data_IF_273417395694
#
_entry.id   IF_273417395694
#
_cell.length_a   1.000
_cell.length_b   1.000
_cell.length_c   1.000
_cell.angle_alpha   90.00
_cell.angle_beta   90.00
_cell.angle_gamma   90.00
#
_symmetry.space_group_name_H-M   'P 1'
#
loop_
_entity.id
_entity.type
_entity.pdbx_description
1 polymer ?
#
# COMPACT_ATOMS: atom_id res chain seq x y z
N UNK A 1 -7.46 20.30 -74.73
CA UNK A 1 -8.26 19.68 -75.12
C UNK A 1 -8.27 18.18 -75.29
N UNK A 2 -7.99 17.37 -74.52
CA UNK A 2 -9.33 16.64 -73.70
C UNK A 2 -8.78 16.26 -71.96
N UNK A 3 -9.58 17.25 -70.63
CA UNK A 3 -8.50 16.39 -69.90
C UNK A 3 -9.15 14.75 -69.43
N UNK A 4 -7.98 13.79 -69.01
CA UNK A 4 -8.67 12.65 -68.73
C UNK A 4 -8.95 12.68 -66.95
N UNK A 5 -10.24 12.64 -67.12
CA UNK A 5 -11.35 12.86 -65.46
C UNK A 5 -11.29 11.63 -65.37
N UNK A 6 -10.71 10.87 -64.73
CA UNK A 6 -9.85 9.78 -63.88
C UNK A 6 -11.58 9.58 -62.58
N UNK A 7 -12.32 9.04 -62.35
CA UNK A 7 -13.10 8.81 -60.68
C UNK A 7 -13.52 7.22 -60.58
N UNK A 8 -12.34 7.83 -59.00
CA UNK A 8 -12.78 7.17 -58.14
C UNK A 8 -13.65 6.82 -56.63
N UNK A 9 -14.39 6.28 -57.34
CA UNK A 9 -15.12 5.71 -55.81
C UNK A 9 -15.47 5.95 -54.35
N UNK A 10 -16.14 7.28 -54.24
CA UNK A 10 -16.07 7.79 -53.03
C UNK A 10 -16.86 6.78 -52.27
N UNK A 11 -16.32 5.74 -51.67
CA UNK A 11 -16.73 4.74 -50.25
C UNK A 11 -17.06 5.68 -48.78
N UNK A 12 -18.14 6.36 -48.84
CA UNK A 12 -18.34 7.23 -47.95
C UNK A 12 -18.41 5.75 -46.56
N UNK A 13 -17.20 6.11 -46.08
CA UNK A 13 -16.79 5.26 -44.33
C UNK A 13 -17.59 5.93 -43.62
N UNK A 14 -18.69 4.75 -43.13
CA UNK A 14 -19.62 5.12 -42.07
C UNK A 14 -18.81 5.22 -40.57
N UNK A 15 -18.92 6.22 -39.98
CA UNK A 15 -18.34 6.16 -38.70
C UNK A 15 -18.72 5.49 -37.82
N UNK A 16 -18.02 4.23 -37.61
CA UNK A 16 -18.86 3.54 -36.08
C UNK A 16 -18.07 4.43 -34.84
N UNK A 17 -19.09 5.20 -34.89
CA UNK A 17 -19.02 5.35 -32.70
C UNK A 17 -19.00 4.67 -32.22
N UNK A 18 -17.63 4.10 -31.46
CA UNK A 18 -17.36 3.56 -30.65
C UNK A 18 -18.36 3.88 -29.62
N UNK A 19 -18.98 3.70 -29.16
CA UNK A 19 -20.11 3.50 -27.68
C UNK A 19 -18.96 3.33 -26.98
N UNK A 20 -18.36 4.58 -26.20
CA UNK A 20 -17.44 4.12 -24.59
C UNK A 20 -18.85 3.75 -23.75
N UNK A 21 -18.38 2.16 -23.58
CA UNK A 21 -18.72 1.57 -22.48
C UNK A 21 -18.56 2.28 -21.14
N UNK A 22 -19.09 2.59 -20.47
CA UNK A 22 -19.20 3.14 -19.28
C UNK A 22 -19.11 1.93 -18.27
N UNK A 23 -17.69 1.00 -17.78
CA UNK A 23 -17.32 0.47 -17.16
C UNK A 23 -15.83 0.79 -16.88
N UNK A 24 -14.73 1.99 -16.32
CA UNK A 24 -13.99 2.06 -15.97
C UNK A 24 -14.06 1.91 -14.65
N UNK A 25 -14.71 2.81 -14.10
CA UNK A 25 -14.57 3.19 -12.50
C UNK A 25 -14.48 1.94 -11.51
N UNK A 26 -15.80 0.91 -12.14
CA UNK A 26 -15.68 0.02 -10.74
C UNK A 26 -14.55 -1.26 -11.07
N UNK A 27 -14.09 -1.40 -12.19
CA UNK A 27 -12.52 -2.09 -12.32
C UNK A 27 -11.45 -1.55 -11.78
N UNK A 28 -11.07 -0.09 -11.84
CA UNK A 28 -10.64 0.91 -10.51
C UNK A 28 -10.58 0.30 -9.30
N UNK A 29 -11.82 0.37 -8.83
CA UNK A 29 -11.85 0.38 -7.67
C UNK A 29 -11.93 -1.14 -6.94
N UNK A 30 -11.82 -1.92 -7.45
CA UNK A 30 -11.72 -3.61 -7.23
C UNK A 30 -10.02 -3.75 -6.97
N UNK A 31 -9.84 -2.86 -8.00
CA UNK A 31 -7.97 -3.51 -8.25
C UNK A 31 -7.51 -2.39 -6.94
N UNK A 32 -7.71 -1.69 -6.63
CA UNK A 32 -7.30 -0.49 -5.56
C UNK A 32 -7.34 -1.11 -4.20
N UNK A 33 -8.55 -1.89 -4.08
CA UNK A 33 -9.22 -2.91 -2.73
C UNK A 33 -8.24 -3.81 -2.65
N UNK A 34 -8.11 -4.63 -3.99
CA UNK A 34 -6.72 -5.75 -4.15
C UNK A 34 -5.24 -5.62 -3.68
N UNK A 35 -5.13 -4.08 -4.00
CA UNK A 35 -3.64 -3.74 -3.46
C UNK A 35 -3.58 -3.40 -1.88
N UNK A 36 -4.39 -2.87 -1.46
CA UNK A 36 -4.86 -2.35 -0.05
C UNK A 36 -4.59 -3.60 0.45
N UNK A 37 -5.61 -4.83 0.55
CA UNK A 37 -5.24 -6.00 0.81
C UNK A 37 -4.15 -6.64 0.78
N UNK A 38 -3.04 -6.93 -0.28
CA UNK A 38 -1.82 -7.11 -0.53
C UNK A 38 -1.16 -6.26 0.76
N UNK A 39 -0.84 -5.15 0.55
CA UNK A 39 -0.29 -3.81 1.41
C UNK A 39 -0.52 -4.09 2.99
N UNK A 40 -1.74 -4.92 3.25
CA UNK A 40 -2.32 -5.10 4.53
C UNK A 40 -1.75 -6.31 5.03
N UNK A 41 -1.65 -7.67 4.16
CA UNK A 41 -1.22 -8.72 4.49
C UNK A 41 -0.02 -9.06 4.38
N UNK A 42 0.75 -7.71 3.86
CA UNK A 42 2.51 -7.63 4.05
C UNK A 42 2.60 -6.90 5.23
N UNK A 43 1.67 -6.26 5.74
CA UNK A 43 2.16 -5.30 7.02
C UNK A 43 1.98 -6.55 8.23
N UNK A 44 0.80 -7.48 7.87
CA UNK A 44 0.71 -8.75 9.36
C UNK A 44 2.44 -9.29 8.99
N UNK A 45 2.35 -9.59 7.33
CA UNK A 45 3.37 -10.57 8.07
C UNK A 45 5.05 -10.09 8.53
N UNK A 46 5.28 -8.72 8.21
CA UNK A 46 6.17 -7.91 8.84
C UNK A 46 6.00 -7.64 10.31
N UNK A 47 4.85 -7.47 10.46
CA UNK A 47 4.27 -7.84 11.96
C UNK A 47 5.12 -9.03 12.91
N UNK A 48 4.61 -10.81 12.38
CA UNK A 48 4.87 -12.06 12.40
C UNK A 48 6.48 -11.55 12.74
N UNK A 49 7.12 -11.22 11.69
CA UNK A 49 8.57 -11.40 11.41
C UNK A 49 9.12 -10.64 12.90
N UNK A 50 8.65 -9.40 13.06
CA UNK A 50 9.11 -8.24 14.43
C UNK A 50 9.37 -8.99 15.41
N UNK A 51 8.07 -9.55 15.83
CA UNK A 51 7.61 -10.12 16.98
C UNK A 51 8.54 -11.90 17.45
N UNK A 52 9.03 -12.32 16.83
CA UNK A 52 10.29 -13.04 15.95
C UNK A 52 10.98 -12.77 16.57
N UNK A 53 11.78 -11.94 16.10
CA UNK A 53 13.08 -11.58 16.02
C UNK A 53 12.76 -10.81 17.34
N UNK A 54 12.22 -10.14 17.95
CA UNK A 54 11.93 -9.60 19.26
C UNK A 54 11.71 -10.51 20.22
N UNK A 55 11.39 -11.94 20.57
CA UNK A 55 11.31 -12.78 21.36
C UNK A 55 13.03 -13.58 21.37
N UNK A 56 13.26 -13.61 20.05
CA UNK A 56 14.59 -13.89 20.17
C UNK A 56 15.81 -13.19 20.89
N UNK A 57 15.68 -11.64 20.76
CA UNK A 57 16.63 -10.72 21.30
C UNK A 57 16.42 -10.90 22.72
N UNK A 58 14.69 -11.09 23.32
CA UNK A 58 14.24 -11.15 25.06
C UNK A 58 15.18 -12.32 25.35
N UNK A 59 15.38 -13.13 24.34
CA UNK A 59 15.55 -14.38 25.18
C UNK A 59 17.21 -13.95 25.29
N UNK A 60 17.98 -13.92 24.11
CA UNK A 60 19.22 -13.81 23.90
C UNK A 60 19.56 -13.15 25.39
N UNK A 61 19.22 -11.94 25.18
CA UNK A 61 19.20 -10.86 26.88
C UNK A 61 19.07 -11.47 27.93
N UNK A 62 18.18 -12.28 28.13
CA UNK A 62 18.12 -13.13 29.22
C UNK A 62 19.12 -13.87 29.73
N UNK A 63 19.37 -14.67 28.90
CA UNK A 63 20.20 -15.85 28.80
C UNK A 63 21.83 -15.15 28.87
N UNK A 64 22.08 -14.28 28.02
CA UNK A 64 23.75 -13.35 28.66
C UNK A 64 23.50 -12.11 29.69
N UNK A 65 22.11 -12.12 30.23
CA UNK A 65 22.48 -10.78 31.20
C UNK A 65 23.53 -10.89 32.51
N UNK A 66 23.41 -12.33 33.09
CA UNK A 66 24.71 -12.76 33.99
C UNK A 66 25.87 -12.32 33.63
N UNK A 67 26.07 -12.42 32.55
CA UNK A 67 27.61 -12.45 32.10
C UNK A 67 27.30 -10.66 31.74
N UNK A 68 26.60 -10.15 30.98
CA UNK A 68 26.75 -8.60 31.18
C UNK A 68 27.14 -7.86 32.35
N UNK A 69 25.98 -8.22 33.48
CA UNK A 69 26.03 -7.58 34.52
C UNK A 69 27.73 -7.85 35.46
N UNK A 70 28.53 -8.87 35.41
CA UNK A 70 29.33 -9.24 35.78
C UNK A 70 30.78 -8.69 34.82
N UNK A 71 30.47 -8.26 33.57
CA UNK A 71 31.76 -7.50 32.40
C UNK A 71 31.20 -6.22 32.56
N UNK A 72 30.06 -5.36 33.55
CA UNK A 72 29.79 -4.03 33.16
C UNK A 72 30.84 -3.19 33.80
N UNK A 73 31.12 -2.29 32.94
CA UNK A 73 31.92 -1.02 33.04
C UNK A 73 30.76 0.06 32.66
N UNK A 74 30.87 1.00 33.92
CA UNK A 74 30.12 1.76 33.82
C UNK A 74 30.43 3.06 33.20
N UNK A 75 31.53 2.73 32.28
CA UNK A 75 31.83 3.57 31.17
C UNK A 75 31.94 3.50 29.97
N UNK A 76 31.99 2.24 29.84
CA UNK A 76 31.92 1.60 27.96
C UNK A 76 31.18 0.31 28.44
N UNK A 77 30.28 0.29 27.28
CA UNK A 77 29.47 -0.77 26.76
C UNK A 77 30.11 -2.07 25.88
N UNK A 78 30.31 -3.42 26.66
CA UNK A 78 30.58 -4.56 26.18
C UNK A 78 29.99 -4.84 24.41
N UNK A 79 30.58 -5.71 24.39
CA UNK A 79 30.39 -5.95 22.81
C UNK A 79 29.03 -6.47 22.34
N UNK A 80 28.35 -7.17 24.00
CA UNK A 80 27.24 -7.87 23.89
C UNK A 80 26.37 -6.93 24.34
N UNK A 81 26.66 -5.75 25.00
CA UNK A 81 25.47 -4.92 25.10
C UNK A 81 25.47 -3.98 23.69
N UNK A 82 26.44 -3.32 23.31
CA UNK A 82 26.44 -2.48 22.11
C UNK A 82 25.41 -3.81 20.77
N UNK A 83 25.82 -4.87 20.85
CA UNK A 83 25.05 -5.66 19.73
C UNK A 83 23.86 -5.93 19.98
N UNK A 84 23.35 -6.05 21.06
CA UNK A 84 21.26 -5.79 21.52
C UNK A 84 21.28 -4.59 21.65
N UNK A 85 21.55 -3.59 21.85
CA UNK A 85 21.11 -2.16 21.59
C UNK A 85 20.74 -1.40 19.83
N UNK A 86 22.33 -2.09 19.05
CA UNK A 86 21.97 -2.07 17.98
C UNK A 86 20.77 -2.71 17.30
N UNK A 87 20.47 -4.25 18.05
CA UNK A 87 19.56 -4.78 17.26
C UNK A 87 18.29 -4.35 17.94
N UNK A 88 17.97 -3.70 19.02
CA UNK A 88 17.20 -3.04 19.48
C UNK A 88 16.45 -2.12 18.85
N UNK A 89 17.59 -1.38 18.33
CA UNK A 89 17.44 0.24 17.46
C UNK A 89 17.02 -0.36 15.94
N UNK A 90 17.18 -1.07 15.37
CA UNK A 90 16.75 -1.81 14.07
C UNK A 90 15.26 -1.58 14.36
N UNK A 91 14.80 -2.72 15.58
CA UNK A 91 13.46 -3.79 15.51
C UNK A 91 12.34 -1.95 15.61
N UNK A 92 13.00 -0.77 16.49
CA UNK A 92 12.68 0.26 16.53
C UNK A 92 12.06 1.04 15.36
N UNK A 93 13.14 1.11 14.51
CA UNK A 93 13.29 1.58 13.18
C UNK A 93 12.02 0.92 12.35
N UNK A 94 12.02 -0.54 13.02
CA UNK A 94 10.69 -1.73 11.75
C UNK A 94 10.04 -1.38 12.12
N UNK A 95 9.37 -1.28 13.56
CA UNK A 95 8.59 -1.18 14.44
C UNK A 95 7.34 0.88 13.45
N UNK A 96 8.30 1.61 13.80
CA UNK A 96 8.16 2.73 13.03
C UNK A 96 8.05 3.00 11.65
N UNK A 97 8.33 2.17 10.67
CA UNK A 97 8.07 1.88 8.97
C UNK A 97 6.58 1.10 9.10
N UNK A 98 6.29 0.08 10.28
CA UNK A 98 5.09 -0.76 9.71
C UNK A 98 4.19 0.63 10.41
N UNK A 99 4.36 1.00 11.24
CA UNK A 99 3.26 2.04 11.91
C UNK A 99 2.80 3.40 10.71
N UNK A 100 4.09 3.61 10.00
CA UNK A 100 3.70 4.64 8.83
C UNK A 100 3.13 3.92 7.52
N UNK A 101 3.26 2.38 7.58
CA UNK A 101 2.48 1.71 6.69
C UNK A 101 0.96 1.49 6.47
N UNK A 102 0.52 1.29 8.39
CA UNK A 102 -0.86 0.74 8.38
C UNK A 102 -1.24 2.44 8.57
N UNK A 103 -0.56 3.64 8.69
CA UNK A 103 -0.83 5.06 8.77
C UNK A 103 -1.83 5.04 6.75
N UNK A 104 -0.88 4.89 6.09
CA UNK A 104 -1.16 4.94 4.72
C UNK A 104 -2.31 4.33 4.27
N UNK A 105 -2.49 3.04 4.93
CA UNK A 105 -3.53 2.05 4.09
C UNK A 105 -5.07 2.40 4.54
N UNK A 106 -4.80 3.05 6.21
CA UNK A 106 -6.23 3.95 6.50
C UNK A 106 -6.06 4.82 6.01
N UNK A 107 -5.48 6.09 5.47
CA UNK A 107 -5.53 7.00 4.47
C UNK A 107 -6.05 6.86 3.49
N UNK A 108 -5.83 5.71 2.65
CA UNK A 108 -6.14 4.85 1.73
C UNK A 108 -7.68 5.35 1.61
N UNK A 109 -8.15 3.94 2.61
CA UNK A 109 -9.33 3.40 2.77
C UNK A 109 -10.28 4.26 2.81
N UNK A 110 -9.69 5.77 4.11
CA UNK A 110 -10.95 6.73 4.24
C UNK A 110 -11.11 6.73 3.37
N UNK A 111 -10.12 7.56 2.20
CA UNK A 111 -10.59 7.89 0.92
C UNK A 111 -11.14 7.54 -0.31
N UNK A 112 -11.35 6.34 -0.30
CA UNK A 112 -12.27 5.16 -1.06
C UNK A 112 -13.26 5.00 -0.20
N UNK A 113 -13.47 5.20 0.97
CA UNK A 113 -15.34 5.42 1.77
C UNK A 113 -15.55 7.18 1.21
N UNK A 114 -14.82 8.06 1.37
CA UNK A 114 -15.35 9.02 0.85
C UNK A 114 -15.67 9.30 -0.55
N UNK A 115 -15.17 8.36 -2.02
CA UNK A 115 -15.15 8.29 -3.17
C UNK A 115 -16.59 7.50 -3.26
N UNK A 116 -16.67 6.46 -2.48
CA UNK A 116 -18.03 5.59 -2.45
C UNK A 116 -19.14 6.78 -2.20
N UNK A 117 -19.02 7.36 -0.95
CA UNK A 117 -20.28 8.26 -0.45
C UNK A 117 -20.32 9.30 -1.41
N UNK A 118 -19.62 9.63 -2.29
CA UNK A 118 -19.85 10.62 -2.99
C UNK A 118 -20.80 10.51 -4.68
N UNK A 119 -20.19 9.20 -4.50
CA UNK A 119 -20.65 8.54 -6.22
C UNK A 119 -21.94 7.80 -5.47
N UNK A 120 -22.62 7.71 -4.30
CA UNK A 120 -24.15 7.01 -3.96
C UNK A 120 -24.95 8.45 -4.26
N UNK A 121 -24.61 9.58 -3.55
CA UNK A 121 -25.15 11.00 -3.75
C UNK A 121 -25.38 11.55 -5.18
N UNK A 122 -24.22 11.56 -5.77
CA UNK A 122 -24.75 11.97 -7.34
C UNK A 122 -26.25 10.97 -8.06
N UNK A 123 -25.44 9.89 -7.66
CA UNK A 123 -27.22 8.73 -7.88
C UNK A 123 -28.22 9.31 -7.37
N UNK A 124 -28.51 9.79 -6.45
CA UNK A 124 -30.01 10.23 -5.66
C UNK A 124 -30.42 11.37 -6.23
N UNK A 125 -29.56 12.56 -6.85
CA UNK A 125 -29.70 13.94 -7.69
C UNK A 125 -30.39 13.52 -8.64
N UNK A 126 -29.57 12.67 -9.29
CA UNK A 126 -30.43 12.31 -11.12
C UNK A 126 -32.08 12.51 -10.68
N UNK A 127 -32.62 11.72 -10.09
CA UNK A 127 -33.93 10.96 -9.46
C UNK A 127 -34.81 12.14 -8.91
N UNK A 128 -34.18 13.36 -8.45
CA UNK A 128 -34.97 13.97 -8.12
C UNK A 128 -35.18 15.79 -8.91
N UNK A 129 -34.75 15.26 -10.24
CA UNK A 129 -35.67 16.43 -11.50
C UNK A 129 -37.51 16.72 -11.43
N UNK A 130 -37.81 17.01 -11.39
CA UNK A 130 -39.57 16.88 -11.71
C UNK A 130 -40.05 16.85 -12.98
#
# INVERSE_FOLDING_TARGET
>A
MFSHHESPLLKRRRRNRVRKSHQPKQRAAVNMFDELMAELDYSYDTLATINVIFDSLRFTYATSKNDIDRLKNNTILGDMEKELLIAYDDLTLQINHLEKNICKIEKKMLKLKDDELFSSHEHTLWYSIP
#
